data_IF_386060017162
#
_entry.id   IF_386060017162
#
_cell.length_a   1.000
_cell.length_b   1.000
_cell.length_c   1.000
_cell.angle_alpha   90.00
_cell.angle_beta   90.00
_cell.angle_gamma   90.00
#
_symmetry.space_group_name_H-M   'P 1'
#
loop_
_entity.id
_entity.type
_entity.pdbx_description
1 polymer ?
#
# COMPACT_ATOMS: atom_id res chain seq x y z
N UNK A 1 1.94 -6.84 -11.06
CA UNK A 1 2.65 -8.24 -10.87
C UNK A 1 2.20 -8.58 -12.26
N UNK A 2 1.43 -8.76 -12.73
CA UNK A 2 1.48 -9.56 -14.02
C UNK A 2 2.19 -8.93 -15.24
N UNK A 3 2.14 -7.87 -15.38
CA UNK A 3 2.85 -6.75 -16.43
C UNK A 3 4.00 -7.15 -16.44
N UNK A 4 4.54 -6.54 -15.35
CA UNK A 4 6.04 -6.83 -14.62
C UNK A 4 6.81 -7.97 -15.18
N UNK A 5 6.28 -9.48 -14.68
CA UNK A 5 6.32 -10.67 -15.66
C UNK A 5 6.84 -10.48 -17.09
N UNK A 6 5.45 -9.93 -17.59
CA UNK A 6 5.66 -9.53 -19.24
C UNK A 6 6.67 -8.78 -19.56
N UNK A 7 7.15 -7.93 -18.90
CA UNK A 7 8.43 -7.29 -19.32
C UNK A 7 10.01 -7.97 -18.81
N UNK A 8 9.77 -9.10 -17.99
CA UNK A 8 10.84 -10.21 -17.97
C UNK A 8 10.40 -11.40 -18.87
N UNK A 9 9.86 -10.99 -20.21
CA UNK A 9 9.31 -12.43 -20.97
C UNK A 9 8.23 -13.51 -20.71
N UNK A 10 7.43 -13.37 -19.19
CA UNK A 10 7.00 -14.69 -18.17
C UNK A 10 5.57 -14.15 -18.82
N UNK A 11 5.02 -14.94 -18.74
CA UNK A 11 3.37 -15.12 -18.85
C UNK A 11 2.81 -15.75 -17.44
N UNK A 12 2.08 -15.29 -16.54
CA UNK A 12 1.31 -15.67 -15.82
C UNK A 12 0.16 -16.76 -16.37
N UNK A 13 0.20 -17.83 -15.54
CA UNK A 13 -0.56 -18.90 -16.08
C UNK A 13 -2.01 -19.21 -15.41
N UNK A 14 -1.80 -18.64 -14.41
CA UNK A 14 -3.01 -18.18 -13.16
C UNK A 14 -3.27 -16.36 -12.66
N UNK A 15 -4.14 -15.93 -12.75
CA UNK A 15 -4.43 -14.64 -12.50
C UNK A 15 -5.67 -15.06 -11.58
N UNK A 16 -5.76 -14.50 -10.45
CA UNK A 16 -7.05 -14.44 -9.87
C UNK A 16 -7.78 -12.79 -10.18
N UNK A 17 -9.35 -13.51 -10.01
CA UNK A 17 -10.29 -12.41 -10.56
C UNK A 17 -10.47 -11.50 -9.90
N UNK A 18 -10.04 -11.85 -8.47
CA UNK A 18 -10.56 -10.12 -7.45
C UNK A 18 -9.49 -9.87 -7.34
N UNK A 19 -7.83 -10.37 -7.54
CA UNK A 19 -6.45 -9.35 -7.31
C UNK A 19 -6.62 -10.19 -5.50
N UNK A 20 -7.15 -10.45 -4.91
CA UNK A 20 -6.76 -11.26 -3.85
C UNK A 20 -6.25 -13.05 -3.39
N UNK A 21 -5.56 -13.03 -2.27
CA UNK A 21 -4.94 -13.83 -1.87
C UNK A 21 -6.01 -15.18 -2.16
N UNK A 22 -6.55 -15.06 -1.56
CA UNK A 22 -7.88 -16.38 -1.45
C UNK A 22 -8.24 -16.87 -3.26
N UNK A 23 -8.16 -15.65 -3.72
CA UNK A 23 -8.49 -15.91 -5.22
C UNK A 23 -7.18 -17.00 -6.08
N UNK A 24 -6.54 -16.65 -5.81
CA UNK A 24 -4.46 -17.44 -6.51
C UNK A 24 -4.85 -18.65 -5.48
N UNK A 25 -5.32 -18.84 -4.17
CA UNK A 25 -4.90 -20.20 -3.62
C UNK A 25 -5.87 -21.13 -4.20
N UNK A 26 -7.29 -20.55 -4.22
CA UNK A 26 -8.47 -21.65 -5.26
C UNK A 26 -7.84 -21.89 -6.83
N UNK A 27 -7.37 -21.24 -7.21
CA UNK A 27 -6.91 -21.74 -8.42
C UNK A 27 -5.64 -22.43 -9.01
N UNK A 28 -4.70 -22.19 -7.75
CA UNK A 28 -3.82 -23.27 -7.81
C UNK A 28 -4.02 -24.51 -7.10
N UNK A 29 -5.05 -24.25 -6.37
CA UNK A 29 -5.34 -25.62 -5.94
C UNK A 29 -6.67 -26.44 -6.56
N UNK A 30 -7.03 -25.89 -7.54
CA UNK A 30 -7.80 -26.60 -8.82
C UNK A 30 -6.86 -27.00 -9.93
N UNK A 31 -5.98 -26.79 -10.04
CA UNK A 31 -4.71 -27.24 -10.44
C UNK A 31 -3.69 -28.49 -9.96
N UNK A 32 -4.29 -28.63 -8.47
CA UNK A 32 -3.54 -29.62 -8.24
C UNK A 32 -1.98 -29.51 -7.51
N UNK A 33 -2.11 -29.35 -6.26
CA UNK A 33 -0.68 -28.59 -6.03
C UNK A 33 -0.01 -29.80 -4.85
N UNK A 34 -0.52 -30.87 -4.82
CA UNK A 34 -0.58 -32.26 -3.61
C UNK A 34 0.69 -32.63 -4.13
N UNK A 35 2.12 -32.38 -3.43
CA UNK A 35 3.04 -32.92 -3.93
C UNK A 35 3.95 -32.25 -4.60
N UNK A 36 3.98 -30.92 -5.09
CA UNK A 36 4.22 -29.93 -5.51
C UNK A 36 5.78 -29.66 -4.88
N UNK A 37 6.48 -28.58 -5.49
CA UNK A 37 6.97 -27.61 -5.15
C UNK A 37 6.52 -26.30 -5.27
N UNK A 38 6.23 -25.04 -4.69
CA UNK A 38 6.18 -24.38 -4.80
C UNK A 38 7.38 -22.95 -4.22
N UNK A 39 7.71 -22.09 -5.17
CA UNK A 39 8.62 -21.25 -4.93
C UNK A 39 7.58 -20.08 -4.75
N UNK A 40 7.40 -19.23 -3.40
CA UNK A 40 6.74 -18.22 -2.97
C UNK A 40 7.37 -16.61 -2.43
N UNK A 41 8.33 -15.99 -3.44
CA UNK A 41 9.37 -14.95 -2.90
C UNK A 41 8.00 -13.69 -1.91
N UNK A 42 8.55 -13.46 -1.14
CA UNK A 42 7.40 -12.62 -0.65
C UNK A 42 8.09 -11.41 0.41
N UNK A 43 7.28 -10.38 0.50
CA UNK A 43 7.42 -9.59 1.51
C UNK A 43 7.71 -10.10 2.88
N UNK A 44 8.45 -9.46 3.65
CA UNK A 44 8.69 -9.48 5.23
C UNK A 44 7.37 -9.71 5.79
N UNK A 45 6.43 -8.94 5.80
CA UNK A 45 5.19 -8.87 6.37
C UNK A 45 3.86 -9.01 5.61
N UNK A 46 3.95 -9.42 4.85
CA UNK A 46 3.54 -10.11 3.85
C UNK A 46 2.72 -11.55 4.62
N UNK A 47 0.79 -11.61 4.35
CA UNK A 47 0.47 -12.51 5.11
C UNK A 47 0.57 -13.74 4.65
N UNK A 48 0.99 -14.88 5.85
CA UNK A 48 1.15 -16.25 6.27
C UNK A 48 0.10 -16.96 5.10
N UNK A 49 -1.14 -16.88 4.38
CA UNK A 49 -2.15 -17.09 3.83
C UNK A 49 -1.90 -18.18 3.01
N UNK A 50 -1.39 -17.81 1.52
CA UNK A 50 -0.71 -18.12 1.02
C UNK A 50 0.16 -19.80 1.11
N UNK A 51 1.06 -19.56 1.66
CA UNK A 51 2.23 -20.66 2.23
C UNK A 51 1.40 -21.82 3.10
N UNK A 52 0.69 -21.42 4.01
CA UNK A 52 -0.14 -22.03 4.90
C UNK A 52 -1.50 -23.12 4.08
N UNK A 53 -2.33 -22.45 3.42
CA UNK A 53 -3.22 -22.86 2.76
C UNK A 53 -2.62 -23.76 1.36
N UNK A 54 -1.56 -23.93 1.05
CA UNK A 54 -0.36 -24.61 -0.07
C UNK A 54 -0.62 -25.39 0.43
N UNK A 55 0.17 -25.70 1.25
CA UNK A 55 1.06 -26.93 2.10
C UNK A 55 -0.33 -27.69 3.26
N UNK A 56 -1.56 -27.13 3.41
CA UNK A 56 -2.55 -28.05 3.41
C UNK A 56 -3.30 -28.28 2.56
N UNK A 57 -2.84 -28.50 1.49
CA UNK A 57 -3.53 -28.78 0.07
C UNK A 57 -2.37 -29.86 -0.26
N UNK A 58 -1.21 -30.16 0.56
CA UNK A 58 -0.34 -30.93 0.22
C UNK A 58 0.99 -30.56 -0.74
N UNK A 59 1.32 -29.31 -1.03
CA UNK A 59 2.21 -28.89 -1.50
C UNK A 59 3.53 -28.49 -0.65
N UNK A 60 4.48 -29.05 -1.38
CA UNK A 60 5.99 -28.00 -0.28
C UNK A 60 6.25 -26.39 -0.92
N UNK A 61 6.11 -25.96 0.49
CA UNK A 61 6.35 -24.28 -0.15
C UNK A 61 7.61 -23.96 0.57
N UNK A 62 8.47 -23.48 -0.40
CA UNK A 62 9.28 -22.57 0.16
C UNK A 62 9.34 -20.81 -0.38
N UNK A 63 9.20 -20.21 0.69
CA UNK A 63 8.91 -18.70 0.90
C UNK A 63 9.63 -17.88 1.39
N UNK A 64 10.69 -17.67 0.77
CA UNK A 64 11.88 -16.93 1.41
C UNK A 64 10.98 -15.26 1.65
N UNK A 65 11.78 -14.29 2.46
CA UNK A 65 11.83 -13.28 2.09
C UNK A 65 12.28 -12.52 1.20
N UNK A 66 11.52 -11.99 0.24
CA UNK A 66 12.41 -11.09 -0.90
C UNK A 66 12.89 -9.69 -0.42
N UNK A 67 12.12 -9.20 -0.18
CA UNK A 67 12.14 -7.88 0.11
C UNK A 67 11.82 -7.62 1.98
N UNK A 68 12.04 -6.60 2.22
CA UNK A 68 11.11 -5.50 3.46
C UNK A 68 11.15 -4.19 2.96
N UNK A 69 9.80 -3.83 3.59
CA UNK A 69 9.63 -2.11 3.69
C UNK A 69 10.86 -2.02 5.02
N UNK A 70 11.02 -0.69 4.84
CA UNK A 70 11.96 0.16 5.64
C UNK A 70 11.28 1.75 5.73
N UNK A 71 11.57 2.47 6.86
CA UNK A 71 10.91 3.70 7.07
C UNK A 71 11.61 4.77 6.65
N UNK A 72 11.59 5.07 5.41
CA UNK A 72 12.64 6.24 4.61
C UNK A 72 12.98 7.29 5.74
N UNK A 73 14.51 7.73 5.43
CA UNK A 73 15.00 8.00 6.62
C UNK A 73 15.35 9.55 5.46
N UNK A 74 14.49 10.90 6.08
CA UNK A 74 14.92 12.14 5.00
C UNK A 74 14.22 13.08 5.86
N UNK A 75 15.70 13.70 6.63
CA UNK A 75 15.58 14.77 7.52
C UNK A 75 14.82 16.11 6.60
N UNK A 76 14.67 15.97 5.59
CA UNK A 76 14.58 17.37 4.92
C UNK A 76 12.71 17.96 4.66
N UNK A 77 12.36 16.54 5.09
CA UNK A 77 10.40 17.36 5.06
C UNK A 77 10.37 17.85 5.87
N UNK A 78 10.94 18.22 7.18
CA UNK A 78 10.45 19.07 8.54
C UNK A 78 10.71 19.75 7.89
N UNK A 79 12.19 20.54 7.92
CA UNK A 79 12.33 22.05 6.74
C UNK A 79 11.16 22.40 5.21
N UNK A 80 11.05 21.60 4.88
CA UNK A 80 9.69 22.12 3.30
C UNK A 80 8.97 22.19 4.28
N UNK A 81 7.98 21.44 5.70
CA UNK A 81 6.98 22.02 6.08
C UNK A 81 7.22 23.55 6.96
N UNK A 82 8.29 23.67 7.49
CA UNK A 82 8.41 24.98 8.26
C UNK A 82 8.85 25.82 7.41
N UNK A 83 9.37 25.73 6.30
CA UNK A 83 10.03 26.45 5.23
C UNK A 83 8.40 27.27 4.26
N UNK A 84 7.33 26.60 4.57
CA UNK A 84 5.91 26.13 4.05
C UNK A 84 6.01 26.12 2.08
N UNK A 85 7.13 25.63 1.62
CA UNK A 85 7.05 24.87 0.65
C UNK A 85 5.92 23.80 0.23
N UNK A 86 5.08 23.48 0.26
CA UNK A 86 4.51 22.45 0.35
C UNK A 86 2.88 22.86 0.29
N UNK A 87 2.63 22.75 -1.00
CA UNK A 87 1.12 22.95 -1.40
C UNK A 87 -0.26 22.11 -0.62
N UNK A 88 0.15 20.63 -0.52
CA UNK A 88 -0.49 19.61 -0.25
C UNK A 88 0.14 18.21 0.27
N UNK A 89 -0.49 17.34 1.02
CA UNK A 89 0.11 16.19 0.96
C UNK A 89 -0.50 15.02 0.79
N UNK A 90 -0.60 14.48 0.22
CA UNK A 90 -1.60 12.96 -0.59
C UNK A 90 -0.50 11.71 0.06
N UNK A 91 -1.57 10.61 1.06
CA UNK A 91 -1.46 9.60 1.30
C UNK A 91 -1.77 8.43 0.79
N UNK A 92 -0.82 7.35 0.17
CA UNK A 92 -1.49 6.47 -0.52
C UNK A 92 -1.28 4.99 0.04
N UNK A 93 -1.09 5.22 1.67
CA UNK A 93 -1.10 3.81 2.38
C UNK A 93 -1.32 4.15 3.71
N UNK A 94 -2.35 3.82 4.66
CA UNK A 94 -1.26 3.79 5.98
C UNK A 94 -0.14 3.95 6.30
N UNK A 95 0.40 2.79 5.98
CA UNK A 95 1.85 3.03 6.49
C UNK A 95 2.88 4.07 5.88
N UNK A 96 2.66 4.98 4.89
CA UNK A 96 3.25 5.92 4.27
C UNK A 96 2.76 7.50 5.87
N UNK A 97 1.74 7.57 6.15
CA UNK A 97 0.82 8.02 7.18
C UNK A 97 2.48 7.42 8.30
N UNK A 98 1.76 6.45 8.88
CA UNK A 98 2.78 6.18 9.86
C UNK A 98 4.23 6.95 9.82
N UNK A 99 4.99 6.73 8.74
CA UNK A 99 6.06 6.98 8.43
C UNK A 99 6.42 8.52 8.48
N UNK A 100 5.70 9.20 7.66
CA UNK A 100 5.46 10.45 7.38
C UNK A 100 5.38 11.23 8.91
N UNK A 101 4.46 10.91 9.87
CA UNK A 101 4.37 11.43 11.52
C UNK A 101 5.66 11.09 12.17
N UNK A 102 6.17 9.71 12.29
CA UNK A 102 7.32 9.37 12.86
C UNK A 102 8.76 10.57 12.20
N UNK A 103 8.67 10.40 10.86
CA UNK A 103 9.64 11.68 10.07
C UNK A 103 9.80 12.95 10.56
N UNK A 104 8.36 13.31 10.96
CA UNK A 104 8.20 14.97 10.82
C UNK A 104 8.41 15.40 12.49
N UNK A 105 7.86 14.30 13.05
CA UNK A 105 7.69 14.43 14.95
C UNK A 105 6.35 14.41 15.72
N UNK A 106 6.46 14.65 16.15
CA UNK A 106 5.32 14.34 18.05
C UNK A 106 3.68 15.86 17.12
N UNK A 107 5.11 17.40 16.51
CA UNK A 107 4.07 17.69 16.01
C UNK A 107 3.47 18.20 14.44
N UNK A 108 3.28 16.96 14.22
CA UNK A 108 3.29 16.92 13.00
C UNK A 108 2.17 17.56 12.66
N UNK A 109 0.52 17.62 13.47
CA UNK A 109 -0.39 17.75 13.13
C UNK A 109 -0.38 19.26 13.38
N UNK A 110 0.75 20.40 13.96
CA UNK A 110 0.71 21.53 13.77
C UNK A 110 1.27 21.93 12.89
N UNK A 111 2.05 21.61 12.04
CA UNK A 111 2.86 21.72 10.99
C UNK A 111 2.38 21.84 9.62
N UNK A 112 1.35 20.68 9.63
CA UNK A 112 0.29 20.49 8.48
C UNK A 112 -0.84 20.79 8.77
N UNK A 113 -0.85 22.16 9.51
CA UNK A 113 -2.44 22.66 10.12
C UNK A 113 -3.24 23.41 8.89
N UNK A 114 -2.31 23.80 8.45
CA UNK A 114 -2.91 24.81 6.57
C UNK A 114 -2.92 24.28 5.50
N UNK A 115 -2.20 23.01 5.45
CA UNK A 115 -1.68 22.49 4.31
C UNK A 115 -3.07 21.45 4.16
N UNK A 116 -3.75 21.21 3.23
CA UNK A 116 -4.66 20.44 2.38
C UNK A 116 -4.17 18.64 2.10
N UNK A 117 -4.67 17.92 3.16
CA UNK A 117 -4.20 16.53 3.24
C UNK A 117 -4.81 15.61 2.36
N UNK A 118 -4.87 14.53 2.19
CA UNK A 118 -5.43 13.84 0.75
C UNK A 118 -5.32 12.29 1.01
N UNK A 119 -6.44 11.30 1.37
CA UNK A 119 -6.26 10.20 1.10
C UNK A 119 -6.47 9.26 0.06
N UNK A 120 -6.13 8.40 -0.21
CA UNK A 120 -6.46 7.43 -1.28
C UNK A 120 -7.88 6.47 -0.93
N UNK A 121 -7.77 6.31 0.30
CA UNK A 121 -8.93 5.36 0.78
C UNK A 121 -9.27 5.28 2.34
N UNK A 122 -10.49 5.16 2.71
CA UNK A 122 -10.73 4.55 3.95
C UNK A 122 -9.57 4.62 5.16
N UNK A 123 -9.33 2.94 4.96
CA UNK A 123 -7.94 2.54 5.13
C UNK A 123 -7.18 3.93 6.25
N UNK A 124 -6.83 4.57 4.98
CA UNK A 124 -5.83 5.47 5.12
C UNK A 124 -6.25 6.33 6.10
N UNK A 125 -7.43 6.56 5.90
CA UNK A 125 -8.25 8.17 6.63
C UNK A 125 -8.16 8.12 7.74
N UNK A 126 -8.48 6.36 8.38
CA UNK A 126 -8.39 5.98 9.50
C UNK A 126 -7.36 6.49 10.50
N UNK A 127 -6.62 5.64 9.54
CA UNK A 127 -4.69 6.16 10.06
C UNK A 127 -4.32 7.67 10.27
N UNK A 128 -4.74 8.80 9.00
CA UNK A 128 -4.89 9.97 9.55
C UNK A 128 -5.51 10.53 10.97
N UNK A 129 -6.79 10.27 10.69
CA UNK A 129 -7.17 10.19 11.91
C UNK A 129 -6.87 10.04 13.07
N UNK A 130 -6.16 8.48 13.62
CA UNK A 130 -5.11 8.32 14.71
C UNK A 130 -4.39 9.54 14.84
N UNK A 131 -3.83 10.16 14.39
CA UNK A 131 -2.35 11.08 13.68
C UNK A 131 -3.45 12.03 14.34
N UNK A 132 -4.52 12.28 14.75
CA UNK A 132 -5.21 14.22 14.52
C UNK A 132 -4.86 14.47 13.26
N UNK A 133 -4.50 14.07 11.92
CA UNK A 133 -4.15 14.68 10.65
C UNK A 133 -5.64 15.44 9.95
N UNK A 134 -5.71 16.60 10.07
CA UNK A 134 -7.28 17.40 9.11
C UNK A 134 -7.40 16.63 8.14
N UNK A 135 -8.26 16.17 7.05
CA UNK A 135 -8.41 15.43 6.02
C UNK A 135 -8.90 16.55 5.37
N UNK A 136 -8.48 16.82 3.90
CA UNK A 136 -9.11 17.76 2.71
C UNK A 136 -10.14 16.96 2.11
N UNK A 137 -9.91 15.86 1.97
CA UNK A 137 -10.41 15.13 0.60
C UNK A 137 -9.66 13.22 1.02
N UNK A 138 -10.76 12.49 0.72
CA UNK A 138 -10.69 11.38 0.58
C UNK A 138 -11.02 10.90 -0.59
N UNK A 139 -10.20 10.17 -1.69
CA UNK A 139 -10.81 9.49 -2.90
C UNK A 139 -11.76 8.40 -2.46
N UNK A 140 -12.71 9.14 -3.89
CA UNK A 140 -13.60 8.08 -3.61
C UNK A 140 -13.70 6.56 -4.47
N UNK A 141 -12.64 6.67 -4.87
CA UNK A 141 -11.82 5.30 -5.66
C UNK A 141 -10.55 5.04 -5.10
N UNK A 142 -9.58 4.07 -4.98
CA UNK A 142 -8.73 3.54 -4.40
C UNK A 142 -7.80 3.82 -5.62
N UNK A 143 -7.63 4.80 -5.97
CA UNK A 143 -6.50 4.30 -7.29
C UNK A 143 -5.99 6.35 -7.33
N UNK A 144 -5.12 6.70 -8.02
CA UNK A 144 -4.34 7.24 -8.44
C UNK A 144 -5.47 8.72 -9.17
N UNK A 145 -6.01 8.44 -10.05
CA UNK A 145 -6.99 9.28 -10.25
C UNK A 145 -7.89 9.24 -10.23
N UNK A 146 -8.33 8.36 -8.83
CA UNK A 146 -9.35 8.70 -7.31
C UNK A 146 -8.95 10.07 -6.77
N UNK A 147 -7.53 9.48 -6.78
CA UNK A 147 -6.71 10.78 -5.65
C UNK A 147 -6.59 12.07 -6.46
N UNK A 148 -6.48 12.05 -7.53
CA UNK A 148 -6.62 13.22 -8.61
C UNK A 148 -7.79 14.00 -8.71
N UNK A 149 -8.90 13.30 -8.79
CA UNK A 149 -10.24 13.72 -8.62
C UNK A 149 -10.45 14.45 -7.51
N UNK A 150 -9.90 13.62 -6.28
CA UNK A 150 -10.52 14.65 -4.99
C UNK A 150 -9.33 15.80 -4.97
N UNK A 151 -8.56 15.98 -5.35
CA UNK A 151 -7.77 17.03 -5.27
C UNK A 151 -8.35 18.50 -6.08
N UNK A 152 -8.45 18.13 -7.49
CA UNK A 152 -9.31 19.02 -8.26
C UNK A 152 -10.55 19.41 -7.24
N UNK A 153 -11.19 18.76 -7.21
CA UNK A 153 -12.64 19.09 -6.53
C UNK A 153 -12.40 19.63 -5.38
N UNK A 154 -11.45 19.67 -4.14
CA UNK A 154 -10.99 20.55 -3.14
C UNK A 154 -10.59 21.43 -3.53
N UNK A 155 -9.61 21.84 -4.82
CA UNK A 155 -9.16 23.34 -5.60
C UNK A 155 -10.11 24.12 -5.97
N UNK A 156 -10.95 23.18 -6.47
CA UNK A 156 -12.15 23.95 -7.69
C UNK A 156 -13.34 24.71 -6.80
N UNK A 157 -13.86 24.52 -5.68
CA UNK A 157 -14.15 25.11 -4.82
C UNK A 157 -14.13 25.62 -3.72
N UNK A 158 -12.75 26.15 -3.84
CA UNK A 158 -12.39 27.60 -3.23
C UNK A 158 -12.12 29.22 -3.90
#
# INVERSE_FOLDING_TARGET
>A
TAEALQQHGLRPDVMADDYRAEGVISKLKERGVTGQKVLYPRAELARQLIPKELEAAGAEVLAPVAYCSRAPQDDSIRGLLEEGQVDAITFTSSSTVDNFVAMVGDDTARLVKDIPLFSIGPLTSETMSKHKLMIAAEASSSTLEGMVTAMLGYYTQR
#
